data_IF_961797304729
#
_entry.id   IF_961797304729
#
_cell.length_a   1.000
_cell.length_b   1.000
_cell.length_c   1.000
_cell.angle_alpha   90.00
_cell.angle_beta   90.00
_cell.angle_gamma   90.00
#
_symmetry.space_group_name_H-M   'P 1'
#
loop_
_entity.id
_entity.type
_entity.pdbx_description
1 polymer ?
#
# COMPACT_ATOMS: atom_id res chain seq x y z
N UNK A 1 35.28 0.17 2.85
CA UNK A 1 35.98 1.11 2.78
C UNK A 1 36.38 1.99 4.21
N UNK A 2 35.28 2.79 4.63
CA UNK A 2 35.43 3.83 5.23
C UNK A 2 35.14 3.61 6.67
N UNK A 3 35.09 2.34 7.07
CA UNK A 3 35.28 1.53 8.03
C UNK A 3 36.57 1.23 8.89
N UNK A 4 36.96 0.77 7.76
CA UNK A 4 38.82 0.20 7.14
C UNK A 4 39.70 1.70 7.37
N UNK A 5 39.44 2.65 6.63
CA UNK A 5 39.91 3.65 6.77
C UNK A 5 39.88 5.26 8.17
N UNK A 6 38.98 4.68 8.87
CA UNK A 6 38.86 5.40 10.19
C UNK A 6 39.42 4.33 10.90
N UNK A 7 39.69 2.92 11.01
CA UNK A 7 40.14 2.10 11.93
C UNK A 7 41.81 2.07 11.62
N UNK A 8 42.09 2.30 10.48
CA UNK A 8 43.77 3.01 9.84
C UNK A 8 43.84 3.80 10.53
N UNK A 9 42.99 5.20 10.90
CA UNK A 9 43.66 6.28 11.14
C UNK A 9 43.33 6.46 12.46
N UNK A 10 42.78 5.52 13.61
CA UNK A 10 42.65 5.69 14.54
C UNK A 10 44.04 4.85 15.26
N UNK A 11 44.15 3.66 14.39
CA UNK A 11 45.73 2.90 14.91
C UNK A 11 46.71 3.88 14.99
N UNK A 12 47.09 4.82 13.80
CA UNK A 12 47.94 5.85 13.14
C UNK A 12 48.16 6.58 14.42
N UNK A 13 47.20 7.32 14.76
CA UNK A 13 46.95 8.19 15.99
C UNK A 13 47.55 7.78 17.17
N UNK A 14 47.10 6.62 17.64
CA UNK A 14 47.63 6.20 19.17
C UNK A 14 49.08 5.56 18.50
N UNK A 15 49.32 5.36 17.62
CA UNK A 15 50.94 4.93 17.14
C UNK A 15 52.05 6.11 17.09
N UNK A 16 51.32 7.10 16.55
CA UNK A 16 52.02 8.83 16.62
C UNK A 16 51.84 9.37 17.88
N UNK A 17 51.32 8.75 19.05
CA UNK A 17 51.19 9.43 20.48
C UNK A 17 52.52 8.70 21.38
N UNK A 18 53.25 7.28 20.52
CA UNK A 18 54.00 6.68 21.89
C UNK A 18 55.05 6.66 20.80
N UNK A 19 55.77 7.68 20.99
CA UNK A 19 57.41 7.83 20.70
C UNK A 19 58.01 7.13 19.79
N UNK A 20 58.14 7.51 18.28
CA UNK A 20 58.79 6.90 17.08
C UNK A 20 57.91 8.00 16.13
N UNK A 21 58.63 9.17 15.41
CA UNK A 21 58.12 10.22 14.30
C UNK A 21 57.52 9.36 12.74
N UNK A 22 56.61 9.06 13.34
CA UNK A 22 55.47 9.24 11.60
C UNK A 22 55.64 9.97 10.90
N UNK A 23 56.64 9.90 9.40
CA UNK A 23 55.97 11.26 8.68
C UNK A 23 54.65 11.76 8.77
N UNK A 24 54.62 13.57 9.00
CA UNK A 24 53.61 14.05 9.23
C UNK A 24 53.24 13.82 7.71
N UNK A 25 53.35 13.69 6.62
CA UNK A 25 52.67 13.61 5.29
C UNK A 25 52.00 12.25 5.46
N UNK A 26 52.73 11.48 6.02
CA UNK A 26 52.00 10.02 6.25
C UNK A 26 50.14 10.17 6.92
N UNK A 27 50.32 10.75 7.82
CA UNK A 27 49.59 11.37 8.88
C UNK A 27 48.51 12.28 8.02
N UNK A 28 48.66 13.18 7.55
CA UNK A 28 48.06 13.66 6.75
C UNK A 28 47.29 13.06 5.38
N UNK A 29 47.97 11.72 4.41
CA UNK A 29 47.72 11.30 3.87
C UNK A 29 46.62 10.61 4.19
N UNK A 30 46.85 9.79 5.11
CA UNK A 30 45.29 8.82 5.81
C UNK A 30 44.16 9.62 6.23
N UNK A 31 44.42 11.16 6.74
CA UNK A 31 43.55 12.45 6.73
C UNK A 31 42.53 12.52 5.86
N UNK A 32 43.41 12.99 4.70
CA UNK A 32 42.78 12.90 3.78
C UNK A 32 41.61 11.98 2.76
N UNK A 33 42.26 10.85 3.00
CA UNK A 33 41.64 9.49 2.41
C UNK A 33 40.46 9.43 3.48
N UNK A 34 40.74 9.66 5.01
CA UNK A 34 38.98 9.40 5.62
C UNK A 34 38.11 10.51 4.89
N UNK A 35 38.99 11.75 4.83
CA UNK A 35 37.65 12.65 4.73
C UNK A 35 36.92 12.30 2.81
N UNK A 36 37.79 11.92 2.18
CA UNK A 36 37.17 11.20 0.92
C UNK A 36 36.25 10.26 1.04
N UNK A 37 36.54 9.11 1.86
CA UNK A 37 36.03 8.37 2.08
C UNK A 37 34.41 8.80 2.81
N UNK A 38 34.01 9.06 3.74
CA UNK A 38 33.31 9.82 4.28
C UNK A 38 32.95 10.86 3.60
N UNK A 39 32.78 11.81 2.83
CA UNK A 39 32.44 12.54 1.67
C UNK A 39 31.89 11.31 0.48
N UNK A 40 32.44 10.51 0.24
CA UNK A 40 32.27 9.53 -0.98
C UNK A 40 30.62 9.17 0.00
N UNK A 41 30.64 8.42 1.27
CA UNK A 41 29.04 7.43 1.60
C UNK A 41 28.55 8.81 2.07
N UNK A 42 28.52 10.18 2.62
CA UNK A 42 27.22 11.05 2.48
C UNK A 42 26.85 11.28 1.33
N UNK A 43 27.41 11.19 0.22
CA UNK A 43 26.72 11.55 -1.13
C UNK A 43 26.29 11.02 -1.16
N UNK A 44 26.30 9.30 -1.17
CA UNK A 44 25.88 7.65 -1.62
C UNK A 44 24.28 7.83 -0.64
N UNK A 45 24.39 8.54 0.52
CA UNK A 45 23.19 8.56 1.29
C UNK A 45 22.49 9.61 1.08
N UNK A 46 22.76 10.50 0.28
CA UNK A 46 21.74 11.55 -0.17
C UNK A 46 21.59 11.26 -1.25
N UNK A 47 21.83 10.56 -2.57
CA UNK A 47 21.32 9.51 -3.40
C UNK A 47 20.36 8.84 -3.59
N UNK A 48 20.52 7.73 -1.76
CA UNK A 48 19.65 6.89 -1.75
C UNK A 48 18.20 7.73 -1.27
N UNK A 49 18.42 8.71 -0.31
CA UNK A 49 17.46 10.05 0.07
C UNK A 49 16.77 10.18 -1.22
N UNK A 50 17.19 10.88 -2.13
CA UNK A 50 16.84 11.82 -2.78
C UNK A 50 15.83 10.33 -4.16
N UNK A 51 16.30 9.20 -4.03
CA UNK A 51 15.60 8.17 -5.24
C UNK A 51 14.39 7.52 -4.13
N UNK A 52 14.63 7.06 -3.25
CA UNK A 52 13.99 6.36 -2.46
C UNK A 52 13.00 7.02 -0.99
N UNK A 53 13.54 8.35 -0.99
CA UNK A 53 12.68 8.92 0.32
C UNK A 53 13.40 8.97 1.40
N UNK A 54 12.87 9.76 2.28
CA UNK A 54 14.14 9.87 3.50
C UNK A 54 13.21 8.63 4.81
N UNK A 55 12.53 8.32 4.41
CA UNK A 55 12.27 7.41 5.36
C UNK A 55 11.78 5.94 4.91
N UNK A 56 12.51 5.26 3.74
CA UNK A 56 12.53 4.02 3.23
C UNK A 56 13.01 3.19 4.27
N UNK A 57 12.59 2.22 4.53
CA UNK A 57 13.09 0.72 5.40
C UNK A 57 14.65 0.62 5.83
N UNK A 58 15.12 0.93 4.99
CA UNK A 58 16.90 0.73 4.91
C UNK A 58 17.46 1.98 5.10
N UNK A 59 16.74 3.17 5.50
CA UNK A 59 17.66 4.32 6.06
C UNK A 59 18.64 4.37 6.51
N UNK A 60 18.76 2.98 7.77
CA UNK A 60 19.85 3.39 8.58
C UNK A 60 20.93 1.73 8.49
N UNK A 61 20.59 1.25 7.62
CA UNK A 61 21.04 -0.20 7.25
C UNK A 61 21.11 -0.47 5.92
N UNK A 62 22.50 -0.22 4.73
CA UNK A 62 22.66 -0.43 4.12
C UNK A 62 22.69 -2.19 3.72
N UNK A 63 22.86 -2.77 4.50
CA UNK A 63 22.71 -4.35 4.29
C UNK A 63 21.48 -4.98 4.71
N UNK A 64 20.25 -4.22 4.58
CA UNK A 64 18.97 -4.65 4.77
C UNK A 64 18.71 -5.99 4.00
N UNK A 65 17.79 -6.72 4.61
CA UNK A 65 17.37 -7.79 4.07
C UNK A 65 16.24 -7.11 2.55
N UNK A 66 15.84 -5.94 3.35
CA UNK A 66 15.04 -5.75 1.85
C UNK A 66 16.04 -5.21 0.24
N UNK A 67 16.59 -4.53 1.11
CA UNK A 67 17.79 -3.90 0.07
C UNK A 67 18.66 -5.19 -1.05
N UNK A 68 18.84 -6.25 -0.53
CA UNK A 68 19.51 -7.26 -0.49
C UNK A 68 18.15 -8.36 -1.82
N UNK A 69 16.72 -8.04 -1.47
CA UNK A 69 15.79 -8.51 -2.28
C UNK A 69 15.35 -7.96 -3.16
N UNK A 70 15.72 -6.80 -3.22
CA UNK A 70 15.82 -5.91 -4.28
C UNK A 70 17.06 -5.83 -5.15
N UNK A 71 18.00 -6.09 -5.03
CA UNK A 71 18.89 -6.47 -5.73
C UNK A 71 19.40 -7.60 -6.12
N UNK A 72 18.71 -8.33 -5.69
CA UNK A 72 18.70 -9.97 -6.52
C UNK A 72 17.33 -10.16 -6.96
N UNK A 73 16.53 -9.08 -7.49
CA UNK A 73 15.40 -9.56 -8.14
C UNK A 73 13.92 -10.59 -7.11
N UNK A 74 14.14 -10.30 -6.03
CA UNK A 74 13.43 -11.27 -4.85
C UNK A 74 12.19 -10.54 -4.58
N UNK A 75 12.32 -9.15 -4.75
CA UNK A 75 11.54 -8.41 -4.68
C UNK A 75 11.32 -7.15 -5.66
N UNK A 76 10.26 -6.36 -5.62
CA UNK A 76 9.76 -5.24 -6.49
C UNK A 76 9.61 -3.96 -5.67
N UNK A 77 10.05 -2.60 -6.12
CA UNK A 77 9.22 -1.61 -5.84
C UNK A 77 8.14 -0.85 -6.58
N UNK A 78 6.96 -0.73 -6.03
CA UNK A 78 5.79 -0.01 -6.71
C UNK A 78 6.03 1.23 -6.38
N UNK A 79 6.05 2.04 -7.37
CA UNK A 79 5.55 3.70 -7.11
C UNK A 79 4.10 4.18 -7.12
N UNK A 80 3.41 4.96 -6.42
CA UNK A 80 2.23 5.08 -6.60
C UNK A 80 1.99 6.53 -6.42
N UNK A 81 1.33 7.15 -7.31
CA UNK A 81 1.29 8.97 -7.23
C UNK A 81 -0.52 9.05 -6.89
N UNK A 82 -0.71 9.70 -6.02
CA UNK A 82 -2.45 9.86 -5.85
C UNK A 82 -2.19 11.21 -5.79
N UNK A 83 -3.57 11.89 -6.46
CA UNK A 83 -4.06 13.59 -6.63
C UNK A 83 -3.78 13.98 -5.03
N UNK A 84 -3.58 15.70 -5.14
CA UNK A 84 -4.11 16.02 -4.41
C UNK A 84 -5.69 15.65 -3.56
N UNK A 85 -5.39 15.43 -2.07
CA UNK A 85 -6.61 15.22 -1.47
C UNK A 85 -7.28 13.93 -1.46
N UNK A 86 -6.66 13.09 -2.47
CA UNK A 86 -7.35 11.79 -2.15
C UNK A 86 -6.80 10.83 -1.29
N UNK A 87 -5.67 11.63 -0.32
CA UNK A 87 -5.21 11.14 0.91
C UNK A 87 -5.05 11.82 1.55
N UNK A 88 -5.41 11.41 2.73
CA UNK A 88 -4.89 11.70 4.10
C UNK A 88 -3.72 12.22 4.28
N UNK A 89 -3.12 12.87 5.76
CA UNK A 89 -1.93 13.48 6.06
C UNK A 89 -1.09 12.32 6.70
N UNK A 90 -1.18 11.43 7.02
CA UNK A 90 -0.92 10.26 7.33
C UNK A 90 -0.43 8.98 6.11
N UNK A 91 0.79 8.42 6.15
CA UNK A 91 1.32 7.54 5.74
C UNK A 91 0.42 6.34 5.61
N UNK A 92 0.23 6.19 4.91
CA UNK A 92 -1.31 4.57 4.83
C UNK A 92 -0.25 3.34 5.00
N UNK A 93 -1.23 2.48 5.76
CA UNK A 93 -0.77 1.71 6.36
C UNK A 93 -0.24 0.28 5.60
N UNK A 94 -0.91 0.21 4.74
CA UNK A 94 -1.25 -0.90 3.36
C UNK A 94 -1.08 0.00 1.75
N UNK A 95 -1.15 -0.69 1.10
CA UNK A 95 -1.65 -0.20 -0.41
C UNK A 95 -2.51 -1.81 -1.01
N UNK A 96 -4.04 -1.48 -1.25
CA UNK A 96 -4.24 -2.66 -2.24
C UNK A 96 -3.63 -1.90 -3.81
N UNK A 97 -3.30 -3.18 -4.33
CA UNK A 97 -2.60 -3.44 -6.10
C UNK A 97 -3.36 -4.38 -6.78
N UNK A 98 -3.49 -3.83 -7.87
CA UNK A 98 -4.04 -5.13 -8.96
C UNK A 98 -3.58 -4.44 -10.05
N UNK A 99 -3.93 -5.74 -11.32
CA UNK A 99 -3.79 -5.20 -12.61
C UNK A 99 -4.73 -4.49 -13.02
N UNK A 100 -4.04 -3.42 -14.31
CA UNK A 100 -4.96 -2.70 -14.91
C UNK A 100 -6.53 -3.22 -15.68
N UNK A 101 -6.32 -4.44 -15.75
CA UNK A 101 -6.96 -5.08 -16.82
C UNK A 101 -7.78 -6.61 -16.27
N UNK A 102 -7.81 -6.32 -14.86
CA UNK A 102 -8.31 -7.36 -13.38
C UNK A 102 -9.82 -6.80 -13.63
N UNK A 103 -10.61 -7.77 -14.24
CA UNK A 103 -11.85 -7.69 -13.83
C UNK A 103 -12.70 -7.23 -12.50
N UNK A 104 -13.75 -6.86 -12.42
CA UNK A 104 -13.92 -6.29 -11.25
C UNK A 104 -14.33 -8.06 -10.05
N UNK A 105 -13.41 -8.14 -9.58
CA UNK A 105 -13.12 -9.63 -8.43
C UNK A 105 -11.42 -10.00 -8.65
N UNK A 106 -10.83 -9.73 -9.29
CA UNK A 106 -9.40 -9.83 -9.85
C UNK A 106 -8.43 -9.97 -8.80
N UNK A 107 -7.98 -10.62 -8.55
CA UNK A 107 -6.61 -10.82 -7.53
C UNK A 107 -5.91 -9.74 -7.26
N UNK A 108 -6.02 -8.91 -6.19
CA UNK A 108 -5.45 -7.99 -5.63
C UNK A 108 -4.40 -8.03 -4.90
N UNK A 109 -3.46 -7.52 -4.47
CA UNK A 109 -2.47 -7.80 -3.43
C UNK A 109 -2.25 -6.68 -3.03
N UNK A 110 -2.05 -6.93 -1.52
CA UNK A 110 -2.00 -6.11 -0.23
C UNK A 110 -0.76 -5.52 -0.33
N UNK A 111 -0.06 -4.87 -0.08
CA UNK A 111 1.37 -4.06 0.56
C UNK A 111 1.39 -3.22 1.27
N UNK A 112 2.14 -3.95 2.32
CA UNK A 112 1.76 -3.52 3.99
C UNK A 112 3.11 -2.56 4.38
N UNK A 113 4.41 -2.58 3.45
CA UNK A 113 5.69 -1.61 3.38
C UNK A 113 5.50 -0.58 2.82
N UNK A 114 4.86 0.33 3.34
CA UNK A 114 4.83 2.14 2.13
C UNK A 114 5.22 3.29 3.30
N UNK A 115 6.01 3.67 2.57
CA UNK A 115 6.84 5.21 3.02
C UNK A 115 6.53 6.11 1.76
N UNK A 116 6.39 7.43 2.04
CA UNK A 116 6.99 8.71 1.50
C UNK A 116 7.47 8.69 0.26
N UNK A 117 7.43 8.64 -0.89
CA UNK A 117 8.14 9.19 -2.50
C UNK A 117 8.33 10.12 -2.38
N UNK A 118 9.81 10.32 -2.92
CA UNK A 118 9.81 11.75 -3.50
C UNK A 118 8.50 11.94 -4.20
N UNK A 119 8.19 13.78 -4.51
CA UNK A 119 7.57 13.90 -5.25
C UNK A 119 7.50 13.62 -6.73
N UNK A 120 6.20 12.94 -7.63
CA UNK A 120 6.46 13.07 -9.02
C UNK A 120 6.14 14.14 -9.48
N UNK A 121 6.77 14.94 -9.99
CA UNK A 121 6.52 16.11 -10.89
C UNK A 121 5.40 16.16 -12.56
N UNK A 122 5.03 14.70 -12.96
CA UNK A 122 3.84 14.71 -13.82
C UNK A 122 2.80 14.72 -13.17
N UNK A 123 2.72 14.14 -11.58
CA UNK A 123 1.07 13.68 -11.05
C UNK A 123 1.47 14.76 -9.66
N UNK A 124 0.78 15.99 -9.64
CA UNK A 124 0.77 17.08 -8.32
C UNK A 124 -0.40 16.15 -7.47
N UNK A 125 0.53 15.63 -6.09
CA UNK A 125 0.10 14.89 -5.22
C UNK A 125 1.10 14.55 -4.27
N UNK A 126 0.26 13.28 -3.59
CA UNK A 126 1.70 12.48 -2.81
C UNK A 126 1.93 10.83 -3.04
N UNK A 127 3.25 10.95 -3.35
CA UNK A 127 3.53 9.70 -4.02
C UNK A 127 4.22 9.03 -2.67
N UNK A 128 3.80 7.53 -2.80
CA UNK A 128 4.30 6.34 -2.03
C UNK A 128 5.11 5.06 -2.62
N UNK A 129 6.17 4.72 -1.93
CA UNK A 129 6.34 3.61 -2.40
C UNK A 129 6.09 2.48 -1.49
N UNK A 130 5.93 1.12 -2.07
CA UNK A 130 5.46 -0.03 -1.52
C UNK A 130 6.29 -0.88 -1.90
N UNK A 131 6.67 -1.69 -0.94
CA UNK A 131 7.65 -3.14 -1.65
C UNK A 131 6.94 -4.27 -1.53
N UNK A 132 6.71 -5.30 -2.67
CA UNK A 132 6.29 -6.09 -3.23
C UNK A 132 7.17 -7.36 -3.30
N UNK A 133 7.11 -8.42 -3.43
CA UNK A 133 7.66 -9.64 -3.87
C UNK A 133 7.40 -9.78 -4.96
N UNK A 134 8.61 -10.46 -5.65
CA UNK A 134 8.56 -10.58 -6.95
C UNK A 134 8.02 -12.05 -7.43
N UNK A 135 7.08 -11.89 -8.79
CA UNK A 135 6.44 -12.58 -9.49
C UNK A 135 4.90 -12.13 -9.21
N UNK A 136 4.42 -11.27 -8.35
CA UNK A 136 3.26 -10.91 -8.54
C UNK A 136 2.87 -9.89 -9.81
N UNK A 137 4.09 -8.82 -9.93
CA UNK A 137 3.76 -8.34 -11.22
C UNK A 137 4.69 -7.85 -12.21
N UNK A 138 4.49 -7.48 -13.42
CA UNK A 138 6.08 -7.35 -14.20
C UNK A 138 6.95 -5.95 -13.54
N UNK A 139 8.16 -5.98 -14.25
CA UNK A 139 8.54 -4.63 -14.19
C UNK A 139 7.82 -3.56 -15.07
N UNK A 140 8.26 -2.29 -15.22
CA UNK A 140 7.29 -1.42 -15.98
C UNK A 140 5.81 -1.61 -15.81
N UNK A 141 5.56 -2.72 -15.27
CA UNK A 141 4.23 -2.77 -15.42
C UNK A 141 3.40 -1.29 -14.81
N UNK A 142 2.16 -1.16 -15.31
CA UNK A 142 0.93 -0.49 -14.53
C UNK A 142 -0.27 -0.92 -13.66
N UNK A 143 -0.17 -0.67 -12.90
CA UNK A 143 -1.19 -1.11 -11.82
C UNK A 143 -2.22 0.13 -11.75
N UNK A 144 -3.31 -0.86 -11.06
CA UNK A 144 -4.55 0.21 -10.19
C UNK A 144 -4.30 0.29 -8.44
N UNK A 145 -3.82 1.41 -7.75
CA UNK A 145 -3.94 1.54 -6.91
C UNK A 145 -4.90 1.76 -5.55
N UNK A 146 -5.30 1.42 -4.76
CA UNK A 146 -6.40 1.75 -3.79
C UNK A 146 -5.22 1.81 -2.68
N UNK A 147 -5.61 2.91 -1.64
CA UNK A 147 -5.66 3.72 -0.37
C UNK A 147 -6.65 3.29 0.84
N UNK A 148 -6.62 2.91 2.17
CA UNK A 148 -7.09 2.92 2.57
C UNK A 148 -7.47 4.43 3.31
N UNK A 149 -8.70 5.21 3.52
CA UNK A 149 -9.15 6.65 3.64
C UNK A 149 -10.00 6.46 5.04
N UNK A 150 -9.86 6.83 5.97
CA UNK A 150 -10.47 6.64 7.50
C UNK A 150 -10.69 5.81 8.18
N UNK A 151 -11.17 5.87 9.31
CA UNK A 151 -11.12 4.27 10.15
C UNK A 151 -11.43 3.23 9.74
N UNK A 152 -11.55 2.29 9.84
CA UNK A 152 -11.55 1.07 9.97
C UNK A 152 -13.24 0.85 10.29
N UNK A 153 -13.76 0.61 9.50
CA UNK A 153 -15.59 0.11 10.05
C UNK A 153 -15.92 -1.35 9.21
N UNK A 154 -16.60 -1.78 10.57
CA UNK A 154 -17.41 -3.07 10.56
C UNK A 154 -18.67 -3.05 9.87
N UNK A 155 -18.94 -3.90 9.15
CA UNK A 155 -19.86 -4.28 8.26
C UNK A 155 -20.16 -5.30 7.28
N UNK A 156 -20.87 -5.51 6.38
CA UNK A 156 -20.66 -6.28 5.36
C UNK A 156 -21.35 -5.87 4.30
N UNK A 157 -20.63 -6.47 3.08
CA UNK A 157 -20.66 -6.05 1.50
C UNK A 157 -21.87 -6.58 1.04
N UNK A 158 -23.03 -6.34 0.63
CA UNK A 158 -23.81 -6.55 -0.34
C UNK A 158 -23.30 -6.65 -1.75
N UNK A 159 -23.59 -7.37 -2.48
CA UNK A 159 -23.03 -7.23 -4.28
C UNK A 159 -24.32 -6.71 -4.66
N UNK A 160 -23.75 -5.71 -5.31
CA UNK A 160 -24.79 -5.17 -6.67
C UNK A 160 -25.62 -5.83 -7.42
N UNK A 161 -25.26 -6.88 -7.15
CA UNK A 161 -26.23 -8.10 -7.80
C UNK A 161 -27.69 -7.98 -7.01
N UNK A 162 -27.68 -8.04 -6.03
CA UNK A 162 -28.70 -8.18 -5.15
C UNK A 162 -29.53 -6.68 -4.71
N UNK A 163 -29.25 -5.89 -5.45
CA UNK A 163 -29.62 -4.16 -5.12
C UNK A 163 -31.19 -4.34 -6.24
N UNK A 164 -31.94 -3.71 -5.52
CA UNK A 164 -33.33 -3.17 -6.51
C UNK A 164 -33.30 -2.14 -6.23
N UNK A 165 -34.40 -1.19 -7.23
CA UNK A 165 -34.59 0.28 -6.92
C UNK A 165 -36.27 0.10 -7.01
N UNK A 166 -36.86 0.43 -5.70
CA UNK A 166 -37.85 0.87 -5.50
C UNK A 166 -38.57 1.79 -4.53
N UNK A 167 -39.57 2.88 -5.52
CA UNK A 167 -39.84 4.18 -4.82
C UNK A 167 -38.35 5.11 -4.60
N UNK A 168 -37.56 5.17 -5.55
CA UNK A 168 -36.17 5.98 -5.46
C UNK A 168 -35.46 5.76 -4.55
N UNK A 169 -35.66 4.74 -3.50
CA UNK A 169 -34.65 3.80 -3.41
C UNK A 169 -34.12 2.22 -3.38
N UNK A 170 -32.57 1.96 -2.63
CA UNK A 170 -32.52 0.75 -3.01
C UNK A 170 -32.44 -0.13 -1.65
N UNK A 171 -32.59 -1.73 -2.40
CA UNK A 171 -33.21 -2.30 -1.58
C UNK A 171 -32.29 -3.93 -1.42
N UNK A 172 -32.55 -4.75 -0.73
CA UNK A 172 -32.17 -5.98 -0.94
C UNK A 172 -32.67 -7.16 -0.21
N UNK A 173 -33.07 -8.17 -0.58
CA UNK A 173 -33.30 -9.54 -0.12
C UNK A 173 -33.02 -10.20 1.13
N UNK A 174 -33.16 -10.33 2.16
CA UNK A 174 -32.21 -11.00 2.95
C UNK A 174 -33.28 -12.08 3.43
N UNK A 175 -32.73 -13.64 3.64
CA UNK A 175 -33.39 -14.57 4.18
C UNK A 175 -32.77 -14.72 5.41
N UNK A 176 -34.22 -14.27 6.13
CA UNK A 176 -34.00 -14.47 7.87
C UNK A 176 -34.69 -16.21 7.89
N UNK A 177 -35.29 -16.54 7.92
CA UNK A 177 -35.60 -18.41 7.42
C UNK A 177 -35.96 -18.62 6.01
N UNK A 178 -35.80 -20.02 6.23
CA UNK A 178 -35.74 -20.72 5.25
C UNK A 178 -37.27 -20.76 3.86
N UNK A 179 -37.19 -19.80 2.57
CA UNK A 179 -38.05 -18.93 1.99
C UNK A 179 -38.92 -18.22 2.65
N UNK A 180 -38.50 -17.19 3.62
CA UNK A 180 -38.80 -16.40 4.24
C UNK A 180 -37.98 -14.97 3.86
N UNK A 181 -38.38 -14.14 3.13
CA UNK A 181 -37.20 -13.59 2.54
C UNK A 181 -37.78 -11.23 3.27
N UNK A 182 -37.25 -10.69 3.92
CA UNK A 182 -37.23 -9.11 4.66
C UNK A 182 -36.46 -8.14 3.67
N UNK A 183 -37.06 -7.25 3.33
CA UNK A 183 -36.72 -6.35 2.54
C UNK A 183 -35.77 -5.23 3.52
N UNK A 184 -34.36 -4.80 3.30
CA UNK A 184 -33.40 -4.18 3.57
C UNK A 184 -33.31 -3.24 3.17
N UNK A 185 -32.99 -2.04 3.24
CA UNK A 185 -32.54 -0.86 2.77
C UNK A 185 -31.43 -0.52 2.84
N UNK A 186 -30.57 -0.34 1.57
CA UNK A 186 -29.46 0.05 1.20
C UNK A 186 -29.15 1.40 1.09
N UNK A 187 -27.80 1.88 1.59
CA UNK A 187 -27.44 3.47 1.45
C UNK A 187 -26.73 3.79 0.07
N UNK A 188 -27.23 4.47 -0.58
CA UNK A 188 -26.22 4.64 -2.20
C UNK A 188 -25.08 5.34 -1.62
N UNK A 189 -25.41 6.03 -0.57
CA UNK A 189 -23.65 7.02 -0.27
C UNK A 189 -22.76 6.03 -0.01
N UNK A 190 -22.63 4.58 0.78
CA UNK A 190 -22.00 3.68 1.01
C UNK A 190 -21.75 2.57 -0.36
N UNK A 191 -22.16 2.78 -1.66
CA UNK A 191 -21.76 2.20 -2.81
C UNK A 191 -19.99 2.04 -2.73
N UNK A 192 -19.60 0.84 -3.06
CA UNK A 192 -18.62 0.33 -3.26
C UNK A 192 -18.03 -0.20 -4.74
N UNK A 193 -17.11 -0.69 -5.32
CA UNK A 193 -17.01 -0.95 -6.77
C UNK A 193 -17.49 -2.22 -6.76
N UNK A 194 -17.60 -3.07 -5.51
CA UNK A 194 -18.25 -4.46 -5.42
C UNK A 194 -19.60 -4.85 -5.06
N UNK A 195 -20.07 -3.72 -4.91
CA UNK A 195 -21.34 -3.96 -3.88
C UNK A 195 -22.02 -2.40 -3.31
N UNK A 196 -22.63 -2.68 -1.95
CA UNK A 196 -22.80 -1.92 -1.07
C UNK A 196 -22.61 -2.24 0.43
N UNK A 197 -21.68 -1.57 0.85
CA UNK A 197 -21.30 -1.52 2.35
C UNK A 197 -22.37 -1.12 3.31
N UNK A 198 -23.05 -2.03 4.44
CA UNK A 198 -24.17 -2.00 5.25
C UNK A 198 -23.36 -2.18 6.69
N UNK A 199 -23.27 -1.11 7.40
CA UNK A 199 -22.78 -0.89 8.56
C UNK A 199 -23.94 -2.11 9.88
N UNK A 200 -25.19 -1.89 9.65
CA UNK A 200 -25.98 -2.29 10.57
C UNK A 200 -27.11 -2.77 9.84
N UNK A 201 -28.02 -3.62 10.26
CA UNK A 201 -29.42 -4.45 9.97
C UNK A 201 -28.67 -5.71 9.20
N UNK A 202 -27.24 -6.22 9.00
CA UNK A 202 -28.01 -7.45 8.17
C UNK A 202 -26.43 -8.22 8.78
N UNK A 203 -26.69 -9.36 9.15
CA UNK A 203 -25.57 -9.93 9.68
C UNK A 203 -24.60 -10.64 8.67
N UNK A 204 -23.42 -10.85 9.31
CA UNK A 204 -21.97 -11.28 8.52
C UNK A 204 -22.47 -12.95 8.25
N UNK A 205 -23.00 -13.06 7.69
CA UNK A 205 -23.14 -14.74 6.91
C UNK A 205 -24.00 -14.87 6.57
N UNK A 206 -25.48 -13.51 6.36
CA UNK A 206 -26.60 -13.74 5.98
C UNK A 206 -26.84 -13.87 4.25
N UNK A 207 -27.69 -14.55 4.51
CA UNK A 207 -27.85 -15.06 2.74
C UNK A 207 -28.96 -14.17 2.33
N UNK A 208 -28.21 -13.47 1.12
CA UNK A 208 -28.68 -12.41 0.23
C UNK A 208 -29.24 -13.00 -1.00
N UNK A 209 -30.51 -12.52 -1.66
CA UNK A 209 -30.95 -12.78 -2.94
C UNK A 209 -30.35 -12.10 -3.44
N UNK A 210 -29.43 -12.75 -4.71
CA UNK A 210 -28.60 -12.03 -5.75
C UNK A 210 -29.11 -12.24 -6.99
N UNK A 211 -30.19 -13.47 -6.92
CA UNK A 211 -30.87 -13.55 -8.52
C UNK A 211 -32.35 -13.45 -8.32
N UNK A 212 -33.06 -13.10 -9.01
CA UNK A 212 -34.74 -12.53 -9.33
C UNK A 212 -35.10 -11.96 -7.91
N UNK A 213 -34.41 -10.84 -7.58
CA UNK A 213 -34.74 -10.46 -6.37
C UNK A 213 -35.68 -9.24 -6.84
N UNK A 214 -36.24 -8.95 -7.93
CA UNK A 214 -37.07 -8.25 -8.73
C UNK A 214 -38.41 -8.88 -8.65
N UNK A 215 -38.59 -10.13 -8.57
CA UNK A 215 -39.74 -11.29 -8.69
C UNK A 215 -40.28 -11.35 -6.99
N UNK A 216 -39.30 -11.14 -6.16
CA UNK A 216 -39.93 -10.72 -4.59
C UNK A 216 -40.33 -9.60 -4.46
N UNK A 217 -40.13 -8.55 -4.85
CA UNK A 217 -40.72 -7.24 -5.17
C UNK A 217 -42.05 -7.29 -5.93
N UNK A 218 -42.09 -7.63 -7.19
CA UNK A 218 -43.33 -7.88 -7.65
C UNK A 218 -43.95 -9.17 -7.09
N UNK A 219 -44.20 -9.87 -6.54
CA UNK A 219 -44.65 -10.76 -5.10
C UNK A 219 -45.52 -9.95 -3.95
N UNK A 220 -44.51 -8.77 -3.81
CA UNK A 220 -44.95 -7.69 -2.41
C UNK A 220 -45.47 -7.40 -2.72
N UNK A 221 -45.96 -6.35 -3.84
CA UNK A 221 -46.22 -5.47 -4.70
C UNK A 221 -47.91 -6.17 -4.97
N UNK A 222 -47.89 -7.01 -5.50
CA UNK A 222 -49.47 -7.60 -5.90
C UNK A 222 -49.19 -9.23 -5.37
N UNK A 223 -49.98 -9.26 -4.27
CA UNK A 223 -50.01 -10.78 -3.60
C UNK A 223 -51.14 -11.64 -3.98
N UNK A 224 -51.72 -10.69 -4.92
CA UNK A 224 -52.69 -11.68 -5.61
C UNK A 224 -52.68 -12.57 -6.76
N UNK A 225 -51.39 -11.71 -7.43
CA UNK A 225 -51.28 -13.07 -8.97
C UNK A 225 -50.08 -13.88 -8.39
N UNK A 226 -50.14 -14.32 -7.45
CA UNK A 226 -49.28 -16.15 -6.81
C UNK A 226 -50.17 -17.28 -6.41
N UNK A 227 -51.33 -16.41 -7.19
CA UNK A 227 -52.29 -17.66 -6.84
C UNK A 227 -53.50 -18.36 -7.92
N UNK A 228 -52.20 -18.86 -8.66
CA UNK A 228 -52.65 -19.85 -10.17
C UNK A 228 -50.94 -20.71 -10.34
#
# INVERSE_FOLDING_TARGET
TEHQSRAALARTQRLAGTAGAMPADTLEGLQRQSAVDQAALELAHRKLSSLFGQNSPWKNQINSPQLRALASGDAKLVRVSFPLGATGDAVPSSLRLAHINASQGGKSIEAHSVWSAPADASVPGRSYFAFLKSGDFGEGERLLAWVPVGEAESGVLVPASAAIINGGKYWCYVEEKPGQFVRNELDPSMATNDGYFVKEGIEAGAKIVTVSAGQLLAREINPSSAAD
#
